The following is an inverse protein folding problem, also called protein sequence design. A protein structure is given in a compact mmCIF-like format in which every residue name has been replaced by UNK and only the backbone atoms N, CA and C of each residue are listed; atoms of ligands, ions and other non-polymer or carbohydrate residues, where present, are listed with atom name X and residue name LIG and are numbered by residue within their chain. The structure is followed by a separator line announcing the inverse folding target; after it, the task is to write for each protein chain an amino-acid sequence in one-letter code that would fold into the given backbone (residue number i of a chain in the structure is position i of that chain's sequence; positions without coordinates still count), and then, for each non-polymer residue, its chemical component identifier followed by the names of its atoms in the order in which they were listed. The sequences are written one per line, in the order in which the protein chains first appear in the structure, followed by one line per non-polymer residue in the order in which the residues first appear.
data_IF_928871071799
#
_entry.id   IF_928871071799
#
_cell.length_a   1.000
_cell.length_b   1.000
_cell.length_c   1.000
_cell.angle_alpha   90.00
_cell.angle_beta   90.00
_cell.angle_gamma   90.00
#
_symmetry.space_group_name_H-M   'P 1'
#
loop_
_entity.id
_entity.type
_entity.pdbx_description
1 polymer ?
#
# COMPACT_ATOMS: atom_id res chain seq x y z
N UNK A 1 -14.42 13.66 13.96
CA UNK A 1 -13.23 13.00 13.53
C UNK A 1 -12.29 13.77 12.52
N UNK A 2 -10.84 13.95 12.82
CA UNK A 2 -10.07 14.64 12.12
C UNK A 2 -10.06 13.33 10.88
N UNK A 3 -9.99 13.69 9.51
CA UNK A 3 -10.12 12.66 8.62
C UNK A 3 -8.72 12.23 8.45
N UNK A 4 -7.92 11.07 8.61
CA UNK A 4 -6.67 10.97 8.58
C UNK A 4 -5.86 10.88 7.10
N UNK A 5 -5.15 11.36 6.95
CA UNK A 5 -4.59 11.44 5.22
C UNK A 5 -3.20 10.10 5.06
N UNK A 6 -3.18 9.90 3.86
CA UNK A 6 -2.35 9.01 3.77
C UNK A 6 -1.09 8.54 4.36
N UNK A 7 -0.12 9.85 4.49
CA UNK A 7 1.03 9.25 5.32
C UNK A 7 0.63 8.82 6.81
N UNK A 8 -0.27 9.21 7.50
CA UNK A 8 -0.91 8.70 8.65
C UNK A 8 -1.29 7.57 8.53
N UNK A 9 -1.91 6.75 7.64
CA UNK A 9 -2.62 5.43 7.02
C UNK A 9 -1.42 4.64 6.56
N UNK A 10 -0.40 5.15 6.30
CA UNK A 10 0.46 4.49 5.30
C UNK A 10 0.89 2.51 6.01
N UNK A 11 0.45 2.84 7.65
CA UNK A 11 0.62 1.64 8.21
C UNK A 11 -0.58 0.62 8.05
N UNK A 12 -1.57 0.91 7.77
CA UNK A 12 -2.66 0.23 7.08
C UNK A 12 -2.17 -0.55 6.04
N UNK A 13 -1.31 0.11 5.15
CA UNK A 13 -0.96 -0.31 3.79
C UNK A 13 0.17 -1.26 4.28
N UNK A 14 1.25 -1.71 4.87
CA UNK A 14 1.93 -2.04 5.26
C UNK A 14 1.29 -3.32 6.12
N UNK A 15 0.13 -3.27 6.38
CA UNK A 15 -0.42 -3.86 7.51
C UNK A 15 -0.80 -4.92 7.06
N UNK A 16 -1.74 -4.96 5.47
CA UNK A 16 -2.53 -5.43 4.60
C UNK A 16 -1.21 -6.06 3.95
N UNK A 17 -0.09 -5.86 3.37
CA UNK A 17 1.02 -6.49 2.72
C UNK A 17 0.97 -7.70 3.93
N UNK A 18 2.01 -7.55 5.10
CA UNK A 18 2.21 -8.46 6.18
C UNK A 18 1.20 -9.75 6.00
N UNK A 19 0.14 -9.37 6.42
CA UNK A 19 -1.16 -9.96 7.00
C UNK A 19 -1.69 -11.00 5.44
N UNK A 20 -0.88 -10.72 4.56
CA UNK A 20 -1.61 -11.46 3.38
C UNK A 20 -0.22 -12.52 3.01
N UNK A 21 1.22 -12.31 3.65
CA UNK A 21 2.30 -13.07 3.34
C UNK A 21 2.29 -13.87 4.88
N UNK A 22 2.53 -15.44 4.27
CA UNK A 22 2.11 -16.57 5.24
C UNK A 22 3.83 -16.31 6.64
N UNK A 23 5.20 -15.97 6.16
CA UNK A 23 6.18 -15.89 6.92
C UNK A 23 5.90 -14.59 7.67
N UNK A 24 5.31 -13.50 6.88
CA UNK A 24 5.33 -11.89 7.67
C UNK A 24 3.77 -11.27 9.01
N UNK A 25 2.76 -12.90 8.44
CA UNK A 25 1.63 -12.44 9.19
C UNK A 25 1.78 -11.85 10.28
N UNK A 26 3.03 -12.22 11.21
CA UNK A 26 2.94 -12.48 12.70
C UNK A 26 3.41 -10.85 12.53
N UNK A 27 3.59 -9.89 12.16
CA UNK A 27 4.35 -8.78 11.86
C UNK A 27 3.16 -7.61 11.86
N UNK A 28 2.32 -7.78 11.27
CA UNK A 28 0.78 -6.97 10.88
C UNK A 28 0.39 -6.46 12.41
N UNK A 29 0.39 -7.06 13.75
CA UNK A 29 0.17 -6.63 15.01
C UNK A 29 1.00 -5.38 15.14
N UNK A 30 2.21 -5.30 14.87
CA UNK A 30 3.35 -4.67 15.33
C UNK A 30 2.93 -3.22 14.03
N UNK A 31 2.62 -3.34 12.45
CA UNK A 31 1.60 -2.27 11.99
C UNK A 31 0.80 -1.60 12.19
N UNK A 32 0.06 -2.11 13.10
CA UNK A 32 -1.11 -1.61 13.19
C UNK A 32 -0.97 -0.82 14.55
N UNK A 33 -0.26 -1.34 15.77
CA UNK A 33 0.19 -0.97 16.69
C UNK A 33 1.27 0.88 16.20
N UNK A 34 1.80 0.64 15.10
CA UNK A 34 2.29 1.95 14.51
C UNK A 34 1.30 2.76 14.26
N UNK A 35 0.34 2.63 12.60
CA UNK A 35 -0.47 2.84 12.90
C UNK A 35 -1.62 3.62 13.99
N UNK A 36 -1.87 3.44 14.68
CA UNK A 36 -2.47 3.85 15.91
C UNK A 36 -1.19 4.94 16.67
N UNK A 37 -0.49 4.80 16.49
CA UNK A 37 0.51 5.84 17.14
C UNK A 37 0.45 7.29 15.81
N UNK A 38 0.44 6.80 14.82
CA UNK A 38 0.66 7.65 13.59
C UNK A 38 -1.06 8.28 13.84
N UNK A 39 -1.98 7.98 14.30
CA UNK A 39 -3.17 8.38 14.29
C UNK A 39 -3.16 9.43 15.56
N UNK A 40 -2.15 9.04 16.38
CA UNK A 40 -2.13 10.17 17.58
C UNK A 40 -2.55 9.71 18.59
N UNK A 41 -3.03 9.00 18.69
CA UNK A 41 -3.66 7.63 19.84
C UNK A 41 -2.59 8.32 21.26
N UNK A 42 -2.59 8.22 22.21
CA UNK A 42 -2.36 8.06 23.00
C UNK A 42 -1.56 6.44 23.45
N UNK A 43 -0.79 6.49 24.36
CA UNK A 43 -0.42 5.00 24.69
C UNK A 43 -1.30 3.95 25.61
N UNK A 44 -1.99 4.34 26.03
CA UNK A 44 -2.94 3.61 26.91
C UNK A 44 -4.30 3.09 25.60
N UNK A 45 -4.48 4.30 24.69
CA UNK A 45 -5.85 4.22 23.83
C UNK A 45 -4.61 3.13 22.64
N UNK A 46 -3.40 3.41 22.59
CA UNK A 46 -2.76 2.42 21.34
C UNK A 46 -3.07 0.99 22.00
N UNK A 47 -2.34 0.63 23.24
CA UNK A 47 -2.81 -0.47 23.76
C UNK A 47 -4.35 -1.28 23.30
N UNK A 48 -5.51 -0.23 24.05
CA UNK A 48 -6.38 -0.78 24.16
C UNK A 48 -6.70 -0.88 22.52
N UNK A 49 -6.44 -0.22 21.24
CA UNK A 49 -6.65 -0.66 19.98
C UNK A 49 -6.17 -2.02 19.44
N UNK A 50 -4.68 -2.19 19.74
CA UNK A 50 -4.44 -3.01 18.71
C UNK A 50 -5.24 -4.34 20.33
N UNK A 51 -5.31 -4.31 20.99
CA UNK A 51 -5.85 -5.59 21.36
C UNK A 51 -7.26 -5.91 21.07
N UNK A 52 -7.89 -4.88 20.76
CA UNK A 52 -9.04 -5.20 19.90
C UNK A 52 -9.30 -5.40 18.70
N UNK A 53 -8.19 -5.00 17.96
CA UNK A 53 -7.92 -4.78 16.33
C UNK A 53 -7.74 -6.47 16.24
N UNK A 54 -6.88 -6.92 17.61
CA UNK A 54 -5.77 -8.43 16.98
C UNK A 54 -6.46 -9.61 18.01
N UNK A 55 -7.66 -9.28 18.72
CA UNK A 55 -8.41 -10.51 19.51
C UNK A 55 -8.69 -11.69 19.08
N UNK A 56 -9.09 -11.89 17.57
CA UNK A 56 -8.90 -12.37 16.88
C UNK A 56 -8.84 -11.92 15.01
N UNK A 57 -8.51 -13.74 14.26
CA UNK A 57 -8.70 -13.74 13.29
C UNK A 57 -9.09 -12.56 12.14
N UNK A 58 -10.40 -12.65 12.53
CA UNK A 58 -11.43 -11.85 11.70
C UNK A 58 -11.39 -10.39 12.96
N UNK A 59 -11.26 -10.36 13.40
CA UNK A 59 -10.95 -8.55 13.60
C UNK A 59 -9.76 -8.28 13.14
N UNK A 60 -8.91 -8.65 13.18
CA UNK A 60 -7.81 -8.72 12.69
C UNK A 60 -7.66 -7.87 11.17
N UNK A 61 -8.33 -8.68 10.45
CA UNK A 61 -8.73 -8.78 9.13
C UNK A 61 -9.61 -7.74 8.50
N UNK A 62 -10.85 -7.35 9.56
CA UNK A 62 -11.81 -6.39 9.31
C UNK A 62 -10.94 -4.97 9.61
N UNK A 63 -10.15 -4.97 11.14
CA UNK A 63 -9.56 -3.89 11.24
C UNK A 63 -8.43 -3.26 9.96
N UNK A 64 -7.65 -4.47 9.24
CA UNK A 64 -6.53 -3.99 8.09
C UNK A 64 -7.35 -3.56 7.20
N UNK A 65 -8.62 -3.99 6.52
CA UNK A 65 -8.89 -4.32 5.79
C UNK A 65 -9.99 -2.48 5.77
N UNK A 66 -10.26 -2.04 6.84
CA UNK A 66 -10.97 -0.70 7.17
C UNK A 66 -10.01 0.20 6.95
N UNK A 67 -8.88 0.17 7.25
CA UNK A 67 -7.58 1.18 7.46
C UNK A 67 -7.35 1.55 5.87
N UNK A 68 -7.31 0.04 5.64
CA UNK A 68 -6.92 -0.33 4.25
C UNK A 68 -7.55 0.90 3.05
N UNK A 69 -8.63 0.05 3.14
CA UNK A 69 -9.64 1.17 2.42
C UNK A 69 -9.52 2.52 2.17
N UNK A 70 -9.57 3.34 3.24
CA UNK A 70 -9.21 4.20 3.75
C UNK A 70 -8.08 4.50 3.18
N UNK A 71 -6.98 4.23 3.79
CA UNK A 71 -5.63 4.48 2.44
C UNK A 71 -5.94 4.54 1.18
N UNK A 72 -6.34 3.81 0.60
CA UNK A 72 -6.61 3.76 -0.76
C UNK A 72 -7.67 4.50 -0.78
N UNK A 73 -8.54 5.24 -0.48
CA UNK A 73 -9.60 6.20 -0.92
C UNK A 73 -8.38 7.15 -1.22
N UNK A 74 -7.41 7.57 0.02
CA UNK A 74 -6.56 8.86 0.07
C UNK A 74 -5.84 9.20 -0.79
N UNK A 75 -5.10 7.46 -1.10
CA UNK A 75 -3.78 7.56 -1.95
C UNK A 75 -4.05 7.49 -3.31
N UNK A 76 -5.84 7.24 -3.63
CA UNK A 76 -5.85 6.95 -5.12
C UNK A 76 -6.50 8.41 -5.63
N UNK A 77 -6.50 9.71 -4.69
CA UNK A 77 -6.82 10.83 -5.01
C UNK A 77 -5.48 11.92 -5.19
N UNK A 78 -4.37 10.78 -5.09
CA UNK A 78 -2.88 11.67 -5.31
C UNK A 78 -2.89 11.70 -6.66
N UNK A 79 -2.57 12.65 -7.64
CA UNK A 79 -1.88 12.86 -8.97
C UNK A 79 -0.93 12.12 -9.06
N UNK A 80 -0.66 11.06 -10.10
CA UNK A 80 0.55 9.92 -10.36
C UNK A 80 2.04 11.22 -10.41
N UNK A 81 2.08 12.31 -10.75
CA UNK A 81 2.87 13.49 -11.19
C UNK A 81 3.37 13.33 -9.61
N UNK A 82 2.54 13.32 -8.63
CA UNK A 82 3.44 14.42 -6.94
C UNK A 82 3.85 12.71 -6.61
N UNK A 83 3.48 11.39 -6.58
CA UNK A 83 3.77 10.19 -6.27
C UNK A 83 5.57 9.90 -5.71
N UNK A 84 6.16 10.24 -6.94
CA UNK A 84 8.01 10.43 -6.36
C UNK A 84 7.97 11.45 -5.16
N UNK A 85 7.07 12.34 -4.80
CA UNK A 85 8.01 13.20 -3.30
C UNK A 85 6.84 12.84 -2.40
N UNK A 86 5.85 12.43 -2.98
CA UNK A 86 4.72 12.37 -1.49
C UNK A 86 5.07 11.01 -1.22
N UNK A 87 5.02 10.20 -1.57
CA UNK A 87 4.99 8.47 -0.71
C UNK A 87 6.06 7.66 -1.30
N UNK A 88 6.79 8.02 -2.97
CA UNK A 88 8.01 7.40 -3.28
C UNK A 88 9.30 7.62 -2.45
N UNK A 89 9.30 9.14 -1.90
CA UNK A 89 10.39 9.67 -1.64
C UNK A 89 11.45 8.84 -0.79
N UNK A 90 11.15 8.30 0.20
CA UNK A 90 12.13 7.27 1.33
C UNK A 90 12.45 6.13 0.12
N UNK A 91 11.84 5.52 -0.66
CA UNK A 91 12.35 4.83 -1.57
C UNK A 91 13.54 5.14 -2.56
N UNK A 92 13.39 6.92 -3.16
CA UNK A 92 14.16 7.02 -3.70
C UNK A 92 15.76 7.19 -3.17
N UNK A 93 15.35 7.68 -1.88
CA UNK A 93 16.74 8.46 -1.24
C UNK A 93 18.03 7.57 -1.19
N UNK A 94 17.80 6.29 -2.02
CA UNK A 94 19.15 5.41 -1.31
C UNK A 94 19.83 5.95 -3.06
N UNK A 95 19.12 6.51 -4.29
CA UNK A 95 19.32 6.30 -5.37
C UNK A 95 20.56 7.94 -5.85
N UNK A 96 20.93 7.58 -6.96
CA UNK A 96 21.32 8.80 -7.57
C UNK A 96 20.79 9.88 -7.81
N UNK A 97 20.99 11.06 -7.76
CA UNK A 97 20.22 12.47 -8.48
C UNK A 97 19.97 11.85 -9.70
N UNK A 98 20.84 11.84 -10.74
CA UNK A 98 20.31 11.64 -12.11
C UNK A 98 18.81 10.41 -12.35
N UNK A 99 19.35 9.24 -11.62
CA UNK A 99 18.10 8.29 -11.54
C UNK A 99 17.14 8.66 -10.72
N UNK A 100 16.98 9.60 -9.79
CA UNK A 100 15.88 10.26 -9.22
C UNK A 100 15.08 10.86 -10.07
N UNK A 101 15.83 11.61 -10.98
CA UNK A 101 15.56 12.89 -12.38
C UNK A 101 14.52 12.21 -13.06
N UNK A 102 15.27 10.94 -13.53
CA UNK A 102 14.80 10.15 -14.67
C UNK A 102 13.37 9.33 -14.31
N UNK A 103 13.40 8.95 -12.83
CA UNK A 103 11.90 8.21 -12.40
C UNK A 103 11.46 9.48 -12.51
N UNK A 104 11.41 10.66 -11.57
CA UNK A 104 10.31 11.96 -11.74
C UNK A 104 10.26 12.09 -13.22
N UNK A 105 10.79 11.90 -14.23
CA UNK A 105 10.45 12.19 -15.17
C UNK A 105 9.44 11.48 -15.75
N UNK A 106 9.58 9.96 -15.50
CA UNK A 106 8.28 9.38 -16.22
C UNK A 106 6.82 9.61 -15.35
N UNK A 107 6.96 9.84 -13.92
CA UNK A 107 6.03 10.34 -13.27
C UNK A 107 5.22 12.07 -13.98
N UNK A 108 5.96 12.41 -14.20
CA UNK A 108 5.49 14.18 -14.67
C UNK A 108 4.79 13.45 -16.10
N UNK A 109 5.59 12.76 -17.12
CA UNK A 109 4.47 12.62 -18.36
C UNK A 109 3.19 12.43 -18.10
N UNK A 110 2.83 11.83 -16.83
CA UNK A 110 1.31 11.55 -16.42
C UNK A 110 0.35 12.33 -15.66
N UNK A 111 0.82 13.99 -15.24
CA UNK A 111 0.11 15.23 -14.71
C UNK A 111 -1.07 14.91 -15.36
N UNK A 112 -2.00 15.58 -14.33
CA UNK A 112 -3.41 15.55 -14.37
C UNK A 112 -4.01 13.78 -13.94
N UNK A 113 -3.38 12.68 -14.02
CA UNK A 113 -3.51 11.56 -13.86
C UNK A 113 -3.70 11.32 -12.61
N UNK A 114 -4.68 10.85 -11.57
CA UNK A 114 -4.30 9.91 -10.26
C UNK A 114 -4.52 8.74 -10.15
N UNK A 115 -3.89 8.44 -9.03
CA UNK A 115 -3.68 6.84 -9.18
C UNK A 115 -5.01 6.25 -9.22
N UNK A 116 -6.31 6.38 -8.66
CA UNK A 116 -7.11 5.66 -8.93
C UNK A 116 -7.44 5.72 -10.03
N UNK A 117 -7.29 6.40 -10.97
CA UNK A 117 -7.49 6.33 -12.54
C UNK A 117 -6.33 6.10 -13.45
N UNK A 118 -5.52 5.54 -12.90
CA UNK A 118 -4.57 4.60 -13.56
C UNK A 118 -4.92 3.04 -13.09
N UNK A 119 -5.25 3.12 -12.26
CA UNK A 119 -5.35 1.90 -11.69
C UNK A 119 -6.74 1.57 -12.29
N UNK A 120 -7.50 2.22 -12.67
CA UNK A 120 -8.93 1.93 -13.38
C UNK A 120 -8.74 1.38 -14.77
N UNK A 121 -7.77 2.12 -15.22
CA UNK A 121 -7.57 2.02 -16.89
C UNK A 121 -6.48 0.57 -16.62
N UNK A 122 -5.27 0.72 -16.14
CA UNK A 122 -4.57 -0.88 -16.14
C UNK A 122 -5.47 -1.99 -15.94
N UNK A 123 -6.45 -1.89 -14.66
CA UNK A 123 -6.97 -2.76 -14.46
C UNK A 123 -8.62 -3.45 -15.62
N UNK A 124 -8.94 -1.90 -16.14
CA UNK A 124 -9.58 -2.39 -17.35
C UNK A 124 -9.00 -3.50 -18.90
N UNK A 125 -8.06 -2.65 -18.79
CA UNK A 125 -6.93 -3.47 -19.96
C UNK A 125 -6.90 -4.82 -19.52
N UNK A 126 -6.41 -5.15 -18.63
CA UNK A 126 -5.69 -6.58 -18.56
C UNK A 126 -7.25 -7.14 -18.05
N UNK A 127 -8.01 -6.78 -17.69
CA UNK A 127 -9.37 -7.49 -17.66
C UNK A 127 -9.59 -7.92 -19.21
N UNK A 128 -9.70 -7.15 -19.87
CA UNK A 128 -10.02 -7.31 -21.40
C UNK A 128 -9.07 -8.66 -21.78
N UNK A 129 -8.37 -8.69 -21.49
CA UNK A 129 -6.53 -9.54 -22.03
C UNK A 129 -6.66 -10.90 -21.30
N UNK A 130 -7.07 -10.57 -19.92
CA UNK A 130 -6.80 -12.22 -19.70
C UNK A 130 -8.63 -12.39 -18.26
N UNK A 131 -9.60 -12.73 -19.34
CA UNK A 131 -10.46 -12.72 -18.58
C UNK A 131 -10.43 -13.76 -17.79
N UNK A 132 -10.44 -14.32 -16.62
CA UNK A 132 -9.95 -15.83 -16.30
C UNK A 132 -11.27 -15.20 -15.19
N UNK A 133 -12.67 -14.41 -15.07
CA UNK A 133 -13.84 -14.44 -14.79
C UNK A 133 -14.48 -13.73 -16.11
N UNK A 134 -15.33 -14.61 -16.15
CA UNK A 134 -16.86 -14.87 -16.67
C UNK A 134 -18.31 -13.54 -16.74
N UNK A 135 -17.69 -12.90 -16.38
CA UNK A 135 -18.26 -11.55 -15.47
C UNK A 135 -18.49 -10.58 -16.93
N UNK A 136 -17.52 -10.18 -18.43
CA UNK A 136 -17.93 -9.60 -19.74
C UNK A 136 -17.84 -10.06 -21.19
N UNK A 137 -17.80 -11.43 -20.93
CA UNK A 137 -17.99 -12.20 -22.12
C UNK A 137 -17.08 -11.72 -22.94
N UNK A 138 -17.18 -12.20 -24.54
CA UNK A 138 -16.19 -12.45 -25.77
C UNK A 138 -16.14 -10.74 -25.44
N UNK A 139 -14.71 -10.18 -25.80
CA UNK A 139 -14.41 -9.37 -26.43
C UNK A 139 -13.42 -9.59 -27.78
N UNK A 140 -14.18 -8.27 -28.80
CA UNK A 140 -13.61 -8.60 -30.29
C UNK A 140 -12.06 -7.96 -29.84
N UNK A 141 -11.15 -8.56 -31.30
CA UNK A 141 -9.90 -8.65 -31.64
C UNK A 141 -9.23 -7.52 -31.33
N UNK A 142 -10.35 -6.19 -32.02
CA UNK A 142 -10.00 -4.71 -31.38
C UNK A 142 -10.25 -4.30 -29.95
N UNK A 143 -10.80 -4.49 -29.39
CA UNK A 143 -10.93 -4.19 -28.15
C UNK A 143 -9.51 -4.47 -27.18
N UNK A 144 -9.36 -6.52 -27.71
CA UNK A 144 -7.96 -6.77 -26.83
C UNK A 144 -6.77 -6.00 -27.47
N UNK A 145 -6.64 -5.38 -28.58
CA UNK A 145 -5.14 -4.70 -29.19
C UNK A 145 -5.51 -3.08 -28.64
N UNK A 146 -6.31 -2.65 -28.42
CA UNK A 146 -7.04 -1.47 -27.73
C UNK A 146 -6.25 -1.62 -26.33
N UNK A 147 -6.43 -2.65 -25.74
CA UNK A 147 -5.96 -3.09 -24.07
C UNK A 147 -4.48 -3.32 -24.28
N UNK A 148 -4.20 -4.16 -25.15
CA UNK A 148 -2.56 -4.23 -25.43
C UNK A 148 -1.93 -2.77 -25.57
N UNK A 149 -2.03 -1.98 -25.98
CA UNK A 149 -2.01 -0.76 -26.38
C UNK A 149 -1.65 -0.11 -25.13
N UNK A 150 -2.67 -0.37 -24.63
CA UNK A 150 -3.05 0.68 -23.41
C UNK A 150 -1.65 0.39 -22.15
N UNK A 151 -1.87 -1.26 -22.32
CA UNK A 151 -0.88 -2.02 -21.42
C UNK A 151 0.86 -1.71 -21.34
N UNK A 152 0.85 -1.52 -23.19
CA UNK A 152 2.38 -1.04 -23.69
C UNK A 152 2.36 0.71 -23.27
N UNK A 153 1.54 1.17 -23.43
CA UNK A 153 1.86 2.87 -23.30
C UNK A 153 2.11 3.20 -21.34
N UNK A 154 1.65 2.21 -20.45
CA UNK A 154 1.73 2.29 -19.21
C UNK A 154 2.98 1.94 -18.72
N UNK A 155 3.08 0.32 -19.41
CA UNK A 155 4.12 -0.59 -19.20
C UNK A 155 5.55 -0.07 -17.74
N UNK A 156 6.15 0.98 -18.46
CA UNK A 156 7.43 2.06 -17.52
C UNK A 156 6.42 2.22 -16.56
N UNK A 157 5.72 3.06 -16.36
CA UNK A 157 5.36 3.75 -15.21
C UNK A 157 4.74 2.91 -14.54
N UNK A 158 3.75 1.49 -14.54
CA UNK A 158 3.56 0.62 -13.64
C UNK A 158 4.39 -0.24 -13.61
N UNK A 159 5.73 -0.86 -14.04
CA UNK A 159 6.68 -1.39 -13.82
C UNK A 159 7.73 -0.36 -12.43
N UNK A 160 7.56 0.66 -13.23
CA UNK A 160 8.76 1.38 -11.23
C UNK A 160 7.54 1.61 -10.56
N UNK A 161 6.66 2.05 -10.47
CA UNK A 161 5.45 2.48 -9.35
C UNK A 161 5.52 0.95 -8.29
N UNK A 162 5.28 -0.24 -9.02
CA UNK A 162 5.47 -2.06 -8.39
C UNK A 162 6.64 -1.98 -7.76
N UNK A 163 7.68 -1.29 -8.25
CA UNK A 163 9.37 -1.86 -7.23
C UNK A 163 8.78 -0.82 -6.41
N UNK A 164 9.14 1.08 -6.98
CA UNK A 164 8.43 1.84 -5.62
C UNK A 164 7.62 0.97 -4.36
N UNK A 165 6.94 0.89 -4.65
CA UNK A 165 5.37 0.68 -3.68
C UNK A 165 6.74 -0.43 -2.49
N UNK A 166 7.06 -1.64 -3.48
CA UNK A 166 7.41 -2.50 -2.45
C UNK A 166 8.63 -2.00 -1.86
N UNK A 167 9.15 -1.17 -2.28
CA UNK A 167 10.64 -0.41 -1.48
C UNK A 167 9.80 0.61 -0.05
N UNK A 168 9.05 1.22 -0.68
CA UNK A 168 8.47 1.67 0.71
C UNK A 168 7.86 1.48 1.40
N UNK A 169 7.31 0.16 1.34
CA UNK A 169 6.31 -0.82 2.37
C UNK A 169 7.48 -1.45 3.05
N UNK A 170 8.75 -1.46 2.14
CA UNK A 170 10.08 -2.33 3.13
C UNK A 170 10.88 -1.23 3.90
N UNK A 171 10.65 -0.13 3.43
CA UNK A 171 11.38 0.82 4.31
C UNK A 171 10.48 1.21 5.76
N UNK A 172 9.31 0.66 5.72
CA UNK A 172 8.33 1.05 7.45
C UNK A 172 8.41 -0.91 8.15
N UNK A 173 8.86 -1.52 7.61
CA UNK A 173 8.81 -2.95 7.94
C UNK A 173 9.73 -2.92 9.32
N UNK A 174 10.54 -2.18 9.33
CA UNK A 174 11.57 -2.86 10.63
C UNK A 174 11.09 -1.80 11.36
N UNK A 175 10.41 -1.08 11.84
CA UNK A 175 9.27 0.16 12.78
C UNK A 175 7.92 -1.24 13.52
N UNK A 176 7.29 -1.90 12.31
CA UNK A 176 6.36 -2.62 12.75
C UNK A 176 7.02 -3.97 13.23
N UNK A 177 7.94 -4.37 12.74
CA UNK A 177 8.85 -5.84 13.22
C UNK A 177 9.42 -5.66 14.58
N UNK A 178 10.15 -4.29 14.83
CA UNK A 178 10.88 -3.56 16.52
C UNK A 178 9.55 -4.39 17.40
N UNK A 179 8.14 -3.58 16.83
CA UNK A 179 7.18 -3.32 18.17
C UNK A 179 6.70 -5.03 18.36
N UNK A 180 6.21 -5.40 17.20
CA UNK A 180 6.29 -7.02 17.41
C UNK A 180 7.24 -7.91 18.44
N UNK A 181 7.93 -7.63 17.83
CA UNK A 181 9.09 -8.09 19.19
C UNK A 181 9.32 -8.46 20.09
N UNK A 182 9.36 -6.92 20.42
CA UNK A 182 9.60 -5.82 21.98
C UNK A 182 8.22 -6.40 22.58
N UNK A 183 6.86 -6.45 22.37
CA UNK A 183 5.96 -7.12 22.78
C UNK A 183 5.95 -8.28 22.80
N UNK A 184 6.13 -9.17 22.15
CA UNK A 184 6.85 -10.80 22.36
C UNK A 184 7.20 -11.05 23.11
N UNK A 185 8.53 -10.36 23.39
CA UNK A 185 9.41 -10.57 24.55
C UNK A 185 9.17 -9.69 25.77
N UNK A 186 8.41 -8.75 26.15
CA UNK A 186 7.92 -8.18 27.15
C UNK A 186 6.47 -9.33 27.61
N UNK A 187 6.04 -10.15 26.78
CA UNK A 187 4.87 -11.10 27.21
C UNK A 187 5.69 -12.49 28.11
N UNK A 188 6.81 -12.63 27.61
CA UNK A 188 7.31 -13.77 27.86
C UNK A 188 7.83 -13.22 29.05
N UNK A 189 8.88 -12.68 29.46
CA UNK A 189 8.97 -12.01 30.83
C UNK A 189 7.74 -11.58 31.77
N UNK A 190 6.89 -11.31 31.03
CA UNK A 190 5.15 -10.99 32.12
C UNK A 190 5.02 -12.49 32.92
N UNK A 191 5.10 -13.65 31.89
CA UNK A 191 4.92 -15.26 32.46
C UNK A 191 6.07 -15.51 33.53
N UNK A 192 7.24 -15.15 33.32
CA UNK A 192 7.83 -15.59 34.19
C UNK A 192 8.03 -15.24 35.96
#
# INVERSE_FOLDING_TARGET
MVKANHKELRYAALARSLYNSKESKIFANGSLYRLAEELGLDPQRVRGFVKGATATDESTKATIDDYSEQFDEQFGNLNVSDLPNQWYEPALRGLSNDAQDKIKKVFEAHEGVTFKELNDILGKANYILYPESKKYGDHTDKEREDAENTLRKYDKINKIMTLLELYTLESLRPKAVNVTRKKSLEAIVKAL
#
